data_IF_703808812230
#
_entry.id   IF_703808812230
#
_cell.length_a   1.000
_cell.length_b   1.000
_cell.length_c   1.000
_cell.angle_alpha   90.00
_cell.angle_beta   90.00
_cell.angle_gamma   90.00
#
_symmetry.space_group_name_H-M   'P 1'
#
loop_
_entity.id
_entity.type
_entity.pdbx_description
1 polymer ?
#
# COMPACT_ATOMS: atom_id res chain seq x y z
N UNK A 1 29.63 -67.43 4.62
CA UNK A 1 29.36 -66.94 4.09
C UNK A 1 29.17 -65.75 5.14
N UNK A 2 29.50 -64.60 5.22
CA UNK A 2 29.75 -63.29 6.04
C UNK A 2 28.19 -62.63 5.61
N UNK A 3 27.52 -62.53 6.63
CA UNK A 3 25.84 -61.84 6.12
C UNK A 3 26.22 -60.37 6.54
N UNK A 4 26.10 -59.42 5.26
CA UNK A 4 26.37 -58.07 5.91
C UNK A 4 25.56 -57.38 6.31
N UNK A 5 25.22 -56.42 6.93
CA UNK A 5 24.82 -55.24 7.52
C UNK A 5 23.91 -54.78 6.81
N UNK A 6 22.79 -54.00 7.01
CA UNK A 6 22.41 -52.51 6.44
C UNK A 6 21.64 -51.96 7.12
N UNK A 7 22.34 -50.42 7.38
CA UNK A 7 22.35 -49.06 7.95
C UNK A 7 21.08 -48.68 7.03
N UNK A 8 20.32 -48.49 7.38
CA UNK A 8 18.82 -47.22 7.26
C UNK A 8 19.57 -45.77 7.92
N UNK A 9 19.75 -45.26 6.15
CA UNK A 9 19.78 -43.52 6.38
C UNK A 9 18.90 -42.90 6.54
N UNK A 10 18.49 -41.83 7.76
CA UNK A 10 17.55 -41.09 7.95
C UNK A 10 18.09 -39.99 7.21
N UNK A 11 17.08 -39.53 6.02
CA UNK A 11 17.45 -38.13 5.27
C UNK A 11 16.06 -36.86 6.60
N UNK A 12 17.21 -36.49 7.45
CA UNK A 12 16.60 -35.12 7.74
C UNK A 12 16.33 -34.11 6.39
N UNK A 13 15.06 -33.58 6.15
CA UNK A 13 14.07 -33.19 5.51
C UNK A 13 14.46 -31.67 6.21
N UNK A 14 15.08 -30.67 5.71
CA UNK A 14 15.01 -29.60 6.05
C UNK A 14 14.45 -28.90 5.62
N UNK A 15 12.97 -28.17 6.16
CA UNK A 15 11.86 -27.56 5.81
C UNK A 15 12.74 -26.39 5.27
N UNK A 16 12.41 -26.03 4.26
CA UNK A 16 12.59 -24.44 3.52
C UNK A 16 11.34 -23.74 4.00
N UNK A 17 11.22 -22.60 5.23
CA UNK A 17 9.89 -21.91 5.17
C UNK A 17 10.22 -21.31 4.36
N UNK A 18 9.00 -21.07 3.30
CA UNK A 18 8.49 -20.10 2.23
C UNK A 18 8.20 -18.56 2.92
N UNK A 19 9.22 -17.76 2.70
CA UNK A 19 8.76 -16.48 2.88
C UNK A 19 7.58 -15.70 2.77
N UNK A 20 6.61 -16.51 2.99
CA UNK A 20 4.93 -16.53 2.55
C UNK A 20 4.95 -14.82 3.13
N UNK A 21 3.78 -13.88 1.90
CA UNK A 21 3.47 -12.60 1.88
C UNK A 21 3.10 -12.41 3.49
N UNK A 22 3.90 -11.69 3.98
CA UNK A 22 3.49 -10.78 5.13
C UNK A 22 1.77 -10.29 5.53
N UNK A 23 1.52 -10.86 5.49
CA UNK A 23 -0.28 -10.33 5.97
C UNK A 23 0.19 -9.51 6.73
N UNK A 24 -0.90 -8.74 6.19
CA UNK A 24 -1.30 -7.31 6.96
C UNK A 24 -1.74 -7.49 8.47
N UNK A 25 -0.89 -6.75 9.56
CA UNK A 25 -1.77 -6.69 11.00
C UNK A 25 -2.83 -5.47 11.31
N UNK A 26 -4.13 -5.63 11.80
CA UNK A 26 -4.51 -4.95 11.79
C UNK A 26 -4.11 -4.00 13.18
N UNK A 27 -4.56 -2.43 13.32
CA UNK A 27 -4.28 -1.54 14.07
C UNK A 27 -2.46 -1.25 14.06
N UNK A 28 -1.91 -1.73 12.69
CA UNK A 28 -0.14 -1.72 12.60
C UNK A 28 -0.34 -1.37 11.10
N UNK A 29 0.80 -0.23 11.32
CA UNK A 29 0.88 0.19 9.55
C UNK A 29 1.74 -1.01 9.11
N UNK A 30 1.44 -1.60 7.96
CA UNK A 30 2.10 -2.46 6.88
C UNK A 30 2.70 -2.00 5.62
N UNK A 31 3.82 -2.31 5.29
CA UNK A 31 4.62 -2.26 3.93
C UNK A 31 4.01 -3.38 2.86
N UNK A 32 3.57 -2.82 1.63
CA UNK A 32 2.94 -3.12 0.90
C UNK A 32 3.90 -3.58 -0.52
N UNK A 33 4.19 -5.24 -0.56
CA UNK A 33 4.96 -4.99 -2.15
C UNK A 33 4.71 -5.46 -3.46
N UNK A 34 3.66 -6.38 -2.90
CA UNK A 34 2.59 -6.88 -4.34
C UNK A 34 2.09 -6.19 -4.85
N UNK A 35 2.13 -5.13 -5.09
CA UNK A 35 1.43 -4.16 -6.12
C UNK A 35 1.78 -3.45 -7.44
N UNK A 36 1.63 -3.51 -8.54
CA UNK A 36 2.48 -2.52 -9.79
C UNK A 36 2.43 -0.90 -9.89
N UNK A 37 3.34 -0.45 -9.75
CA UNK A 37 3.69 0.87 -9.78
C UNK A 37 4.65 1.36 -11.20
N UNK A 38 3.73 2.57 -11.92
CA UNK A 38 4.96 2.68 -13.10
C UNK A 38 5.97 3.67 -12.85
N UNK A 39 6.28 3.75 -11.59
CA UNK A 39 7.33 4.65 -10.86
C UNK A 39 8.02 3.91 -9.73
N UNK A 40 8.63 4.47 -9.15
CA UNK A 40 9.59 3.59 -7.86
C UNK A 40 8.92 3.65 -6.78
N UNK A 41 7.66 4.42 -6.91
CA UNK A 41 6.89 5.10 -5.83
C UNK A 41 6.28 3.39 -4.90
N UNK A 42 6.60 3.55 -3.34
CA UNK A 42 5.98 2.53 -2.53
C UNK A 42 4.72 3.02 -1.83
N UNK A 43 3.96 2.10 -0.81
CA UNK A 43 3.07 2.74 -0.20
C UNK A 43 2.97 1.55 1.09
N UNK A 44 2.51 2.02 2.29
CA UNK A 44 2.09 1.97 3.48
C UNK A 44 0.83 1.15 3.46
N UNK A 45 -0.08 0.48 4.23
CA UNK A 45 -1.35 0.51 4.59
C UNK A 45 -1.42 0.23 6.02
N UNK A 46 -2.59 1.12 6.51
CA UNK A 46 -3.12 0.48 8.09
C UNK A 46 -4.13 0.28 7.57
N UNK A 47 -4.64 -0.68 7.96
CA UNK A 47 -5.84 -1.47 8.39
C UNK A 47 -6.54 -1.22 9.50
N UNK A 48 -7.46 -0.45 10.37
CA UNK A 48 -7.77 -0.41 11.82
C UNK A 48 -8.06 -1.99 12.31
N UNK A 49 -8.29 -1.99 13.61
CA UNK A 49 -8.54 -3.03 14.71
C UNK A 49 -10.04 -3.18 14.13
N UNK A 50 -11.12 -2.23 13.97
CA UNK A 50 -12.34 -2.23 14.32
C UNK A 50 -13.04 -1.67 12.38
N UNK A 51 -12.37 -2.90 11.54
CA UNK A 51 -12.30 -2.25 9.93
C UNK A 51 -14.35 -2.82 9.43
N UNK A 52 -14.81 -1.53 8.87
CA UNK A 52 -15.83 -1.89 8.70
C UNK A 52 -16.19 -2.73 7.47
N UNK A 53 -17.15 -3.23 7.68
CA UNK A 53 -17.99 -4.34 6.60
C UNK A 53 -17.75 -4.13 5.29
N UNK A 54 -17.55 -2.61 4.45
CA UNK A 54 -17.84 -1.88 3.16
C UNK A 54 -16.44 -0.64 3.40
N UNK A 55 -15.63 -1.02 3.88
CA UNK A 55 -14.72 0.21 4.18
C UNK A 55 -14.48 1.15 3.33
N UNK A 56 -14.21 2.25 3.33
CA UNK A 56 -14.00 3.09 2.44
C UNK A 56 -12.31 3.09 2.28
N UNK A 57 -11.70 3.45 1.24
CA UNK A 57 -10.22 4.22 1.77
C UNK A 57 -9.63 5.98 1.23
N UNK A 58 -8.87 6.10 2.44
CA UNK A 58 -8.04 7.36 2.19
C UNK A 58 -6.78 7.35 1.35
N UNK A 59 -6.66 8.13 0.64
CA UNK A 59 -4.73 7.76 0.19
C UNK A 59 -4.21 9.38 0.87
N UNK A 60 -3.69 9.03 1.55
CA UNK A 60 -2.93 10.30 2.84
C UNK A 60 -1.91 10.22 1.91
N UNK A 61 -1.14 11.68 1.31
CA UNK A 61 -0.08 11.71 0.78
C UNK A 61 0.87 13.08 0.81
N UNK A 62 1.84 12.70 1.43
CA UNK A 62 2.65 13.31 2.15
C UNK A 62 3.34 14.34 0.92
N UNK A 63 3.77 15.79 1.83
CA UNK A 63 4.67 16.71 1.23
C UNK A 63 5.96 16.32 1.27
N UNK A 64 7.05 17.59 0.39
CA UNK A 64 7.79 17.42 0.04
C UNK A 64 8.92 16.70 1.20
N UNK A 65 10.16 15.93 0.95
CA UNK A 65 10.83 15.73 2.03
C UNK A 65 10.38 14.39 2.97
N UNK A 66 9.34 14.34 2.82
CA UNK A 66 8.26 13.77 3.93
C UNK A 66 8.62 11.70 3.09
N UNK A 67 7.70 10.92 3.88
CA UNK A 67 7.45 9.52 3.23
C UNK A 67 5.85 9.36 4.05
N UNK A 68 5.42 8.15 3.30
CA UNK A 68 4.61 7.54 4.08
C UNK A 68 4.43 7.55 5.34
N UNK A 69 5.39 6.64 6.33
CA UNK A 69 5.88 6.61 7.82
C UNK A 69 5.51 8.33 8.35
N UNK A 70 6.37 8.83 7.72
CA UNK A 70 6.21 10.13 8.31
C UNK A 70 4.82 10.60 8.25
N UNK A 71 4.07 10.41 7.60
CA UNK A 71 2.54 11.46 7.25
C UNK A 71 2.33 10.36 8.19
N UNK A 72 2.05 9.22 8.29
CA UNK A 72 1.33 8.14 9.37
C UNK A 72 1.40 8.72 10.63
N UNK A 73 2.57 9.24 10.95
CA UNK A 73 2.62 9.37 12.42
C UNK A 73 1.80 11.08 12.31
N UNK A 74 2.64 11.71 11.46
CA UNK A 74 2.21 13.09 11.49
C UNK A 74 0.90 13.35 11.74
N UNK A 75 -0.36 12.13 10.98
CA UNK A 75 -1.53 12.91 10.58
C UNK A 75 -2.50 12.10 11.52
N UNK A 76 -3.79 13.11 11.49
CA UNK A 76 -4.93 12.30 12.25
C UNK A 76 -5.55 10.82 11.82
N UNK A 77 -5.17 10.35 10.40
CA UNK A 77 -6.11 9.48 9.90
C UNK A 77 -5.98 8.22 10.31
N UNK A 78 -4.65 7.70 11.07
CA UNK A 78 -4.79 6.50 11.67
C UNK A 78 -5.34 6.20 12.74
N UNK A 79 -5.95 7.37 13.56
CA UNK A 79 -7.19 7.69 14.66
C UNK A 79 -8.22 7.39 14.36
N UNK A 80 -8.57 8.55 12.91
CA UNK A 80 -9.71 8.61 12.65
C UNK A 80 -10.38 6.76 11.63
N UNK A 81 -9.36 6.26 11.34
CA UNK A 81 -9.43 5.16 10.94
C UNK A 81 -10.38 3.93 11.60
N UNK A 82 -9.52 3.97 13.08
CA UNK A 82 -9.96 2.98 14.18
C UNK A 82 -11.41 3.91 14.62
N UNK A 83 -11.87 4.74 14.58
CA UNK A 83 -13.16 5.40 14.97
C UNK A 83 -14.30 4.96 13.70
N UNK A 84 -13.87 5.27 12.60
CA UNK A 84 -14.80 5.14 11.45
C UNK A 84 -14.64 3.74 10.69
N UNK A 85 -13.46 3.11 10.61
CA UNK A 85 -13.50 1.92 10.40
C UNK A 85 -13.04 1.74 8.26
N UNK A 86 -12.34 2.81 8.47
CA UNK A 86 -11.70 2.63 6.83
C UNK A 86 -10.42 2.80 6.57
N UNK A 87 -9.95 2.26 5.58
CA UNK A 87 -8.73 1.94 5.66
C UNK A 87 -7.78 3.36 5.25
N UNK A 88 -6.54 3.72 5.53
CA UNK A 88 -5.23 4.72 5.03
C UNK A 88 -5.02 4.25 4.27
N UNK A 89 -3.94 3.78 3.05
CA UNK A 89 -3.18 3.84 2.35
C UNK A 89 -1.68 5.19 2.60
N UNK A 90 -0.63 5.13 2.53
CA UNK A 90 0.36 6.37 2.69
C UNK A 90 1.48 6.04 1.78
N UNK A 91 1.36 6.47 0.48
CA UNK A 91 1.94 6.40 -0.23
C UNK A 91 3.29 7.30 0.19
N UNK A 92 4.50 6.67 -1.04
CA UNK A 92 6.05 7.42 -0.73
C UNK A 92 6.09 7.13 -1.97
N UNK A 93 6.98 8.91 -2.57
CA UNK A 93 7.32 9.29 -3.81
C UNK A 93 8.59 9.19 -4.22
N UNK A 94 9.00 8.20 -5.28
CA UNK A 94 10.04 8.04 -5.30
C UNK A 94 11.32 9.28 -5.28
N UNK A 95 11.04 10.04 -5.13
CA UNK A 95 11.71 11.13 -4.98
C UNK A 95 11.26 12.14 -3.84
N UNK A 96 12.42 13.29 -3.63
CA UNK A 96 11.56 14.22 -2.38
C UNK A 96 10.31 14.37 -2.51
N UNK A 97 10.08 14.79 -3.77
CA UNK A 97 8.78 15.32 -4.05
C UNK A 97 7.75 14.27 -4.84
N UNK A 98 6.42 14.63 -4.96
CA UNK A 98 5.68 14.10 -5.72
C UNK A 98 5.76 14.63 -7.26
N UNK A 99 5.84 13.79 -8.17
CA UNK A 99 5.89 14.38 -9.62
C UNK A 99 4.31 14.78 -9.57
N UNK A 100 4.33 15.99 -10.07
CA UNK A 100 2.98 16.73 -10.56
C UNK A 100 3.22 18.02 -11.77
N UNK A 101 3.92 17.79 -12.45
CA UNK A 101 4.15 18.45 -13.35
C UNK A 101 4.07 17.63 -14.88
N UNK A 102 5.19 16.22 -14.59
CA UNK A 102 5.15 16.20 -16.25
C UNK A 102 3.97 15.17 -16.63
N UNK A 103 4.07 15.52 -18.21
CA UNK A 103 3.23 14.53 -18.85
C UNK A 103 2.64 13.10 -18.32
N UNK A 104 3.41 12.13 -17.96
CA UNK A 104 3.35 10.92 -17.63
C UNK A 104 2.13 11.39 -16.11
N UNK A 105 2.57 12.33 -15.49
CA UNK A 105 1.77 11.95 -13.95
C UNK A 105 0.25 12.79 -14.36
N UNK A 106 0.64 14.17 -15.35
CA UNK A 106 -0.96 14.59 -15.65
C UNK A 106 -1.52 14.37 -16.49
N UNK A 107 -1.36 12.81 -16.89
CA UNK A 107 -2.27 12.33 -18.07
C UNK A 107 -2.97 10.90 -17.34
N UNK A 108 -4.01 10.69 -18.04
CA UNK A 108 -4.71 9.37 -16.64
C UNK A 108 -3.63 8.01 -17.59
N UNK A 109 -3.64 6.98 -16.39
CA UNK A 109 -2.71 6.35 -17.10
C UNK A 109 -1.94 6.26 -17.81
N UNK A 110 -0.69 8.08 -17.79
CA UNK A 110 0.27 8.26 -18.27
C UNK A 110 1.47 7.37 -17.28
N UNK A 111 1.15 6.58 -16.80
CA UNK A 111 3.05 5.75 -15.92
C UNK A 111 3.52 6.82 -15.35
N UNK A 112 2.87 7.95 -14.85
CA UNK A 112 3.20 8.68 -13.54
C UNK A 112 3.06 8.05 -11.85
N UNK A 113 3.52 9.49 -11.08
CA UNK A 113 3.22 9.00 -9.63
C UNK A 113 1.77 8.97 -9.15
N UNK A 114 0.65 9.78 -10.06
CA UNK A 114 -0.58 9.91 -10.11
C UNK A 114 -1.41 8.41 -10.35
N UNK A 115 -0.14 7.86 -11.31
CA UNK A 115 -0.98 6.66 -11.87
C UNK A 115 -0.43 5.56 -10.50
N UNK A 116 0.76 5.66 -10.17
CA UNK A 116 0.86 4.82 -9.01
C UNK A 116 -0.05 4.50 -7.74
N UNK A 117 0.15 5.89 -7.39
CA UNK A 117 -1.19 6.19 -6.42
C UNK A 117 -2.26 5.12 -6.78
N UNK A 118 -2.87 5.69 -7.80
CA UNK A 118 -3.87 5.03 -8.47
C UNK A 118 -4.30 3.28 -8.55
N UNK A 119 -2.95 2.49 -8.63
CA UNK A 119 -2.66 1.69 -8.18
C UNK A 119 -2.73 0.95 -6.96
N UNK A 120 -2.22 1.75 -5.95
CA UNK A 120 -2.22 1.58 -4.71
C UNK A 120 -3.85 1.42 -4.40
N UNK A 121 -4.44 2.14 -4.46
CA UNK A 121 -6.15 2.48 -4.48
C UNK A 121 -6.48 1.14 -5.19
N UNK A 122 -6.19 0.85 -6.28
CA UNK A 122 -6.98 -0.36 -6.84
C UNK A 122 -6.57 -1.63 -6.37
N UNK A 123 -5.55 -1.64 -5.71
CA UNK A 123 -5.15 -2.90 -4.98
C UNK A 123 -5.56 -2.62 -3.62
N UNK A 124 -5.74 -1.60 -2.82
CA UNK A 124 -6.57 -1.96 -1.95
C UNK A 124 -7.68 -2.17 -1.82
N UNK A 125 -8.62 -1.77 -2.73
CA UNK A 125 -10.26 -2.30 -3.28
C UNK A 125 -10.29 -3.57 -3.78
N UNK A 126 -9.32 -4.00 -4.22
CA UNK A 126 -9.68 -5.74 -5.01
C UNK A 126 -9.40 -6.61 -3.42
N UNK A 127 -7.85 -6.43 -2.64
CA UNK A 127 -7.86 -6.92 -1.53
C UNK A 127 -8.68 -6.50 -0.15
N UNK A 128 -9.65 -5.94 -0.29
CA UNK A 128 -10.23 -5.71 1.26
C UNK A 128 -11.75 -5.42 0.81
N UNK A 129 -11.96 -5.55 -0.23
CA UNK A 129 -13.36 -5.44 -0.88
C UNK A 129 -13.96 -3.80 -0.44
N UNK A 130 -13.11 -2.62 -0.91
CA UNK A 130 -13.53 -1.70 -0.27
C UNK A 130 -14.28 -1.35 -1.21
N UNK A 131 -15.40 -0.31 -0.46
CA UNK A 131 -16.39 0.36 -1.46
C UNK A 131 -15.60 1.40 -2.27
N UNK A 132 -16.25 1.08 -3.65
CA UNK A 132 -15.77 2.30 -4.62
C UNK A 132 -16.56 3.46 -4.24
N UNK A 133 -17.64 3.93 -3.98
CA UNK A 133 -18.02 5.08 -3.79
C UNK A 133 -17.69 5.57 -2.52
N UNK A 134 -16.60 4.88 -1.92
CA UNK A 134 -16.19 5.46 -0.59
C UNK A 134 -14.53 5.95 -0.34
N UNK A 135 -13.93 6.19 -1.89
CA UNK A 135 -12.72 6.34 -2.12
C UNK A 135 -12.43 7.99 -1.67
N UNK A 136 -11.30 8.52 -1.05
CA UNK A 136 -11.33 9.91 -0.85
C UNK A 136 -9.31 9.87 -1.21
N UNK A 137 -8.90 11.11 -1.77
CA UNK A 137 -7.88 11.81 -1.47
C UNK A 137 -7.40 12.75 -0.47
N UNK A 138 -6.56 12.88 0.34
CA UNK A 138 -5.93 14.15 1.24
C UNK A 138 -4.29 14.16 0.78
N UNK A 139 -3.55 15.10 1.25
CA UNK A 139 -2.73 15.15 1.49
C UNK A 139 -2.17 17.22 1.47
N UNK A 140 -0.99 17.33 1.98
CA UNK A 140 0.00 18.50 2.51
C UNK A 140 1.16 18.89 1.70
N UNK A 141 1.07 20.62 0.98
CA UNK A 141 2.08 21.09 -0.36
C UNK A 141 1.96 20.15 -1.44
N UNK A 142 3.55 19.53 -1.74
CA UNK A 142 3.34 18.54 -3.04
C UNK A 142 2.29 17.10 -2.74
N UNK A 143 2.06 16.92 -2.15
CA UNK A 143 0.76 16.21 -1.65
C UNK A 143 -0.41 16.36 -1.79
N UNK A 144 -1.28 17.53 -1.64
CA UNK A 144 -1.75 18.65 -2.04
C UNK A 144 -2.25 18.84 -3.63
N UNK A 145 -0.85 19.25 -3.90
CA UNK A 145 -0.84 19.80 -5.53
C UNK A 145 -1.01 18.16 -6.14
N UNK A 146 -0.72 16.86 -5.71
CA UNK A 146 -0.92 15.96 -6.26
C UNK A 146 -2.47 15.59 -6.28
N UNK A 147 -3.00 15.81 -4.82
CA UNK A 147 -4.48 15.24 -4.65
C UNK A 147 -5.39 15.78 -5.86
N UNK A 148 -5.22 17.35 -6.58
CA UNK A 148 -5.80 17.67 -7.73
C UNK A 148 -5.43 17.47 -8.87
N UNK A 149 -4.38 16.45 -9.14
CA UNK A 149 -4.39 15.38 -10.49
C UNK A 149 -4.39 14.04 -10.37
N UNK A 150 -5.24 13.64 -9.06
CA UNK A 150 -5.90 12.38 -8.94
C UNK A 150 -7.40 12.07 -9.01
N UNK A 151 -8.48 13.33 -9.62
CA UNK A 151 -9.47 13.44 -9.65
C UNK A 151 -10.15 13.29 -11.22
N UNK A 152 -9.56 12.59 -12.10
CA UNK A 152 -10.08 11.95 -13.54
C UNK A 152 -10.11 11.05 -13.99
N UNK A 153 -10.01 9.96 -12.83
CA UNK A 153 -10.50 8.47 -12.97
C UNK A 153 -11.61 8.29 -12.70
N UNK A 154 -12.56 7.48 -13.41
CA UNK A 154 -13.85 6.75 -13.24
C UNK A 154 -13.32 5.18 -12.21
N UNK A 155 -12.45 5.46 -11.07
CA UNK A 155 -12.59 5.03 -9.29
C UNK A 155 -12.45 6.52 -8.82
N UNK A 156 -12.57 7.82 -9.06
CA UNK A 156 -13.06 9.00 -8.84
C UNK A 156 -14.15 9.57 -9.66
#
# INVERSE_FOLDING_TARGET
MRLQTLITSFLSVASAATLGKRAVTPGTLSTVTDFTAPTKATFQIYVPKKLAASPGVIAAVHYCGGTGQAYYTGSPYKTLAEQYGFIVIYPTAPQSCWDVSSKKSLTHEGGGDSNSIANMVKWTIKNYKADTSKIFVTGSSSGAMMTVRLPTCPLF
#
